data_IF_437271238417
#
_entry.id   IF_437271238417
#
_cell.length_a   1.000
_cell.length_b   1.000
_cell.length_c   1.000
_cell.angle_alpha   90.00
_cell.angle_beta   90.00
_cell.angle_gamma   90.00
#
_symmetry.space_group_name_H-M   'P 1'
#
loop_
_entity.id
_entity.type
_entity.pdbx_description
1 polymer ?
#
# COMPACT_ATOMS: atom_id res chain seq x y z
N UNK A 1 7.57 -4.96 3.86
CA UNK A 1 7.66 -3.80 3.03
C UNK A 1 6.49 -2.71 2.92
N UNK A 2 6.88 -1.70 3.28
CA UNK A 2 5.91 -0.76 3.61
C UNK A 2 6.33 0.45 2.13
N UNK A 3 5.17 0.92 1.84
CA UNK A 3 5.23 1.79 0.82
C UNK A 3 4.17 2.95 0.79
N UNK A 4 4.46 4.18 0.99
CA UNK A 4 4.01 5.46 1.79
C UNK A 4 2.82 5.81 0.55
N UNK A 5 1.49 6.07 1.82
CA UNK A 5 0.41 6.73 1.05
C UNK A 5 0.34 7.79 0.20
N UNK A 6 1.20 8.70 0.25
CA UNK A 6 1.13 10.32 -0.13
C UNK A 6 2.79 9.65 -1.07
N UNK A 7 2.51 10.71 -2.14
CA UNK A 7 4.00 10.84 -2.80
C UNK A 7 4.46 11.99 -2.45
N UNK A 8 6.00 12.01 -2.64
CA UNK A 8 6.48 13.36 -2.33
C UNK A 8 6.71 14.19 -3.22
N UNK A 9 6.44 15.27 -3.30
CA UNK A 9 5.85 16.54 -4.44
C UNK A 9 7.91 16.96 -4.53
N UNK A 10 8.68 16.39 -5.76
CA UNK A 10 9.49 17.29 -5.84
C UNK A 10 9.27 17.29 -7.65
N UNK A 11 8.90 18.62 -8.02
CA UNK A 11 8.55 19.11 -9.56
C UNK A 11 7.82 18.20 -10.28
N UNK A 12 7.15 18.91 -11.08
CA UNK A 12 5.67 18.85 -11.76
C UNK A 12 5.48 17.93 -12.45
N UNK A 13 6.33 16.73 -12.30
CA UNK A 13 5.61 15.36 -13.56
C UNK A 13 6.13 13.88 -13.21
N UNK A 14 6.38 13.88 -11.88
CA UNK A 14 7.00 12.04 -11.32
C UNK A 14 6.03 12.36 -9.75
N UNK A 15 5.66 11.08 -9.78
CA UNK A 15 5.16 11.06 -8.46
C UNK A 15 6.04 9.91 -7.85
N UNK A 16 6.80 10.21 -6.55
CA UNK A 16 8.01 9.80 -5.89
C UNK A 16 7.21 8.82 -4.53
N UNK A 17 7.48 8.16 -4.21
CA UNK A 17 6.81 7.27 -3.12
C UNK A 17 7.94 6.59 -2.37
N UNK A 18 7.97 6.86 -0.89
CA UNK A 18 9.08 6.18 -0.15
C UNK A 18 8.46 5.17 0.32
N UNK A 19 9.47 3.76 -0.29
CA UNK A 19 9.32 2.60 0.46
C UNK A 19 10.65 2.10 1.12
N UNK A 20 10.04 1.25 2.35
CA UNK A 20 11.22 0.55 2.87
C UNK A 20 10.94 -0.66 3.56
N UNK A 21 12.00 -1.23 3.30
CA UNK A 21 11.78 -2.60 3.38
C UNK A 21 12.36 -2.83 5.32
N UNK A 22 11.59 -3.33 5.77
CA UNK A 22 11.62 -3.29 7.51
C UNK A 22 11.47 -4.97 7.78
N UNK A 23 12.59 -5.18 8.85
CA UNK A 23 12.72 -6.67 9.46
C UNK A 23 12.21 -6.30 10.78
N UNK A 24 12.20 -7.37 11.41
CA UNK A 24 11.37 -7.54 12.55
C UNK A 24 9.54 -7.02 12.91
N UNK A 25 8.77 -7.16 11.98
CA UNK A 25 7.57 -7.24 12.02
C UNK A 25 6.62 -7.99 12.54
N UNK A 26 6.12 -7.55 13.50
CA UNK A 26 5.25 -8.26 14.42
C UNK A 26 4.29 -9.37 13.43
N UNK A 27 3.95 -10.45 14.01
CA UNK A 27 3.45 -12.06 13.30
C UNK A 27 1.85 -10.89 12.74
N UNK A 28 1.07 -10.39 13.51
CA UNK A 28 -0.25 -10.13 13.07
C UNK A 28 -0.44 -9.27 11.61
N UNK A 29 0.49 -8.68 11.31
CA UNK A 29 0.23 -7.92 10.58
C UNK A 29 0.60 -8.94 8.93
N UNK A 30 -0.32 -8.27 8.34
CA UNK A 30 -0.79 -8.63 7.03
C UNK A 30 -0.58 -8.10 5.72
N UNK A 31 -0.85 -8.14 4.85
CA UNK A 31 -0.10 -7.94 3.37
C UNK A 31 -1.96 -7.01 2.79
N UNK A 32 -1.08 -6.17 2.56
CA UNK A 32 -2.75 -5.24 2.37
C UNK A 32 -2.99 -4.01 3.55
N UNK A 33 -2.71 -4.23 4.25
CA UNK A 33 -2.72 -3.63 6.00
C UNK A 33 -2.09 -1.97 6.01
N UNK A 34 -2.53 -0.84 5.73
CA UNK A 34 -2.48 0.41 6.41
C UNK A 34 -1.38 0.48 7.56
N UNK A 35 -0.37 1.15 7.67
CA UNK A 35 0.37 0.82 9.15
C UNK A 35 0.65 2.57 9.35
N UNK A 36 0.93 2.14 10.36
CA UNK A 36 1.99 3.32 11.36
C UNK A 36 3.51 2.79 11.54
N UNK A 37 4.58 2.98 11.39
CA UNK A 37 5.87 2.69 11.62
C UNK A 37 6.86 3.42 12.40
N UNK A 38 7.45 3.07 13.67
CA UNK A 38 8.74 3.98 14.25
C UNK A 38 9.89 2.75 13.81
N UNK A 39 10.68 3.25 13.58
CA UNK A 39 12.23 2.64 13.22
C UNK A 39 13.04 2.56 14.50
N UNK A 40 13.53 1.47 14.90
CA UNK A 40 14.77 1.07 16.00
C UNK A 40 15.84 0.98 15.16
N UNK A 41 15.98 2.64 15.31
CA UNK A 41 18.27 2.21 14.44
C UNK A 41 17.82 2.98 13.24
N UNK A 42 19.11 2.88 12.52
CA UNK A 42 19.77 3.67 11.54
C UNK A 42 18.85 3.20 10.45
N UNK A 43 18.78 4.37 9.40
CA UNK A 43 17.47 3.60 8.53
C UNK A 43 19.00 3.91 6.84
N UNK A 44 19.08 2.58 6.17
CA UNK A 44 19.86 2.85 5.41
C UNK A 44 19.74 3.45 4.34
N UNK A 45 20.21 4.47 3.37
CA UNK A 45 20.19 5.25 2.48
C UNK A 45 20.19 4.44 1.11
N UNK A 46 19.14 3.53 0.75
CA UNK A 46 19.17 2.83 -0.35
C UNK A 46 17.88 3.13 -0.85
N UNK A 47 17.50 2.81 -1.66
CA UNK A 47 15.85 2.61 -2.21
C UNK A 47 15.60 0.78 -2.87
N UNK A 48 14.73 0.37 -2.42
CA UNK A 48 13.81 0.79 -0.96
C UNK A 48 14.98 1.17 0.43
N UNK A 49 14.42 1.59 0.97
CA UNK A 49 15.41 2.08 2.28
C UNK A 49 14.97 0.98 3.26
N UNK A 50 16.03 0.55 4.10
CA UNK A 50 16.40 -0.37 4.94
C UNK A 50 16.14 -0.04 6.37
N UNK A 51 15.41 -0.53 7.41
CA UNK A 51 15.40 -0.66 8.57
C UNK A 51 15.02 -1.54 9.37
N UNK A 52 14.51 -0.99 10.49
CA UNK A 52 14.29 -2.17 11.64
C UNK A 52 12.44 -1.63 12.29
N UNK A 53 11.59 -2.42 12.44
CA UNK A 53 10.63 -1.96 13.22
C UNK A 53 10.93 -2.02 14.78
N UNK A 54 10.87 -0.52 15.27
CA UNK A 54 10.73 -0.46 16.53
C UNK A 54 9.21 -0.45 17.28
N UNK A 55 8.18 0.10 16.85
CA UNK A 55 7.20 0.15 16.97
C UNK A 55 6.07 0.02 15.78
N UNK A 56 4.94 -0.98 15.41
CA UNK A 56 4.06 -0.64 14.55
C UNK A 56 2.58 -0.82 15.12
N UNK A 57 2.27 -0.08 14.54
CA UNK A 57 0.57 0.19 14.51
C UNK A 57 -0.44 -0.16 13.38
N UNK A 58 -1.62 -1.15 13.59
CA UNK A 58 -2.23 -1.64 12.58
C UNK A 58 -3.48 -0.56 12.45
N UNK A 59 -3.44 0.31 11.38
CA UNK A 59 -4.60 1.17 11.27
C UNK A 59 -5.62 0.39 10.73
N UNK A 60 -7.07 0.58 11.24
CA UNK A 60 -8.30 0.45 11.23
C UNK A 60 -8.75 0.45 9.66
N UNK A 61 -8.68 -0.45 8.60
CA UNK A 61 -9.30 -0.28 6.99
C UNK A 61 -10.64 0.02 6.84
N UNK A 62 -10.43 0.49 6.15
CA UNK A 62 -12.15 1.14 6.06
C UNK A 62 -13.11 0.31 4.97
N UNK A 63 -14.46 -0.24 5.79
CA UNK A 63 -15.00 -0.84 4.67
C UNK A 63 -16.85 -0.52 4.18
N UNK A 64 -16.64 0.50 3.44
CA UNK A 64 -17.58 1.34 2.97
C UNK A 64 -18.99 0.40 2.71
N UNK A 65 -20.04 1.33 2.79
CA UNK A 65 -21.43 0.65 3.31
C UNK A 65 -21.93 0.11 1.76
N UNK A 66 -22.35 -1.46 2.12
CA UNK A 66 -22.58 -2.05 1.15
C UNK A 66 -21.71 -2.95 0.75
N UNK A 67 -20.27 -2.82 1.41
CA UNK A 67 -19.20 -3.81 0.92
C UNK A 67 -19.11 -4.81 1.24
N UNK A 68 -18.52 -6.36 1.19
CA UNK A 68 -18.21 -7.23 1.63
C UNK A 68 -16.99 -7.58 2.01
N UNK A 69 -15.87 -6.65 1.64
CA UNK A 69 -14.48 -6.33 1.86
C UNK A 69 -13.75 -5.11 2.30
N UNK A 70 -13.06 -5.52 3.43
CA UNK A 70 -12.45 -4.24 3.78
C UNK A 70 -11.53 -3.67 2.91
N UNK A 71 -10.92 -2.36 2.62
CA UNK A 71 -10.08 -1.69 1.82
C UNK A 71 -8.96 -2.86 1.87
N UNK A 72 -8.10 -3.46 2.80
CA UNK A 72 -6.90 -4.16 3.00
C UNK A 72 -6.70 -5.28 2.49
N UNK A 73 -8.40 -6.33 2.72
CA UNK A 73 -8.84 -7.47 2.14
C UNK A 73 -8.62 -6.86 0.98
N UNK A 74 -8.92 -6.13 -0.19
CA UNK A 74 -9.21 -6.15 -1.55
C UNK A 74 -7.37 -5.94 -1.96
N UNK A 75 -7.41 -4.65 -1.31
CA UNK A 75 -5.64 -5.02 -1.41
C UNK A 75 -4.80 -5.73 -1.74
N UNK A 76 -5.31 -6.64 -0.60
CA UNK A 76 -3.99 -7.85 -0.40
C UNK A 76 -4.28 -8.95 -1.62
N UNK A 77 -5.58 -8.97 -2.03
CA UNK A 77 -5.97 -9.56 -3.32
C UNK A 77 -5.64 -9.12 -4.48
N UNK A 78 -5.74 -7.52 -4.21
CA UNK A 78 -4.81 -6.96 -5.49
C UNK A 78 -2.85 -7.04 -5.75
N UNK A 79 -2.27 -7.31 -4.79
CA UNK A 79 -1.15 -7.40 -4.98
C UNK A 79 -0.33 -8.89 -4.83
N UNK A 80 -1.44 -9.34 -4.51
CA UNK A 80 -0.70 -11.03 -4.87
C UNK A 80 -0.81 -11.80 -6.35
N UNK A 81 -0.76 -10.93 -7.01
CA UNK A 81 -0.51 -11.17 -8.19
C UNK A 81 0.52 -9.96 -9.02
N UNK A 82 0.95 -9.00 -8.28
CA UNK A 82 1.93 -8.02 -8.52
C UNK A 82 2.87 -8.70 -8.45
N UNK A 83 4.24 -8.77 -9.63
CA UNK A 83 5.71 -8.79 -9.40
C UNK A 83 6.58 -7.77 -8.84
N UNK A 84 5.78 -6.33 -9.62
CA UNK A 84 6.52 -4.99 -9.43
C UNK A 84 6.14 -4.53 -7.79
N UNK A 85 7.20 -3.80 -7.67
CA UNK A 85 6.83 -3.08 -6.48
C UNK A 85 5.81 -1.71 -6.74
N UNK A 86 4.81 -1.74 -5.97
CA UNK A 86 3.93 -0.18 -6.39
C UNK A 86 3.35 0.31 -5.86
N UNK A 87 2.77 1.37 -5.54
CA UNK A 87 2.60 2.24 -4.72
C UNK A 87 0.75 2.19 -5.17
N UNK A 88 -0.16 3.05 -4.25
CA UNK A 88 -1.40 2.76 -3.98
C UNK A 88 -1.68 4.69 -3.89
N UNK A 89 -2.28 4.89 -5.28
CA UNK A 89 -2.90 6.11 -5.98
C UNK A 89 -4.01 5.81 -5.30
N UNK A 90 -5.52 5.42 -5.43
CA UNK A 90 -6.78 5.43 -4.97
C UNK A 90 -7.43 3.70 -5.00
N UNK A 91 -8.00 3.79 -3.72
CA UNK A 91 -8.87 2.62 -3.57
C UNK A 91 -10.30 3.24 -3.35
N UNK A 92 -10.96 2.56 -4.08
CA UNK A 92 -12.49 2.98 -4.55
C UNK A 92 -13.42 1.91 -4.65
N UNK A 93 -14.71 2.00 -3.89
CA UNK A 93 -15.89 1.23 -3.81
C UNK A 93 -16.54 1.39 -4.47
N UNK A 94 -17.26 0.65 -5.57
CA UNK A 94 -18.39 1.14 -6.45
C UNK A 94 -19.99 0.09 -5.71
N UNK A 95 -21.08 0.73 -5.21
CA UNK A 95 -22.14 0.30 -4.72
C UNK A 95 -22.44 -0.39 -5.81
N UNK A 96 -22.82 0.46 -6.82
CA UNK A 96 -23.74 0.26 -7.91
C UNK A 96 -23.29 -1.44 -9.05
N UNK A 97 -22.17 -1.49 -9.00
CA UNK A 97 -21.75 -2.35 -9.65
C UNK A 97 -20.88 -3.87 -8.41
N UNK A 98 -20.99 -3.11 -7.68
CA UNK A 98 -19.84 -4.59 -6.37
C UNK A 98 -19.27 -4.26 -6.79
N UNK A 99 -18.32 -3.54 -7.04
CA UNK A 99 -16.75 -3.73 -8.06
C UNK A 99 -15.90 -2.48 -7.19
N UNK A 100 -14.48 -3.16 -6.28
CA UNK A 100 -13.44 -2.27 -6.29
C UNK A 100 -12.68 -1.83 -7.08
N UNK A 101 -12.19 -0.80 -7.25
CA UNK A 101 -11.25 -0.08 -8.09
C UNK A 101 -10.00 0.50 -7.26
N UNK A 102 -8.81 -0.12 -7.58
CA UNK A 102 -7.51 0.19 -7.22
C UNK A 102 -6.71 0.99 -8.33
N UNK A 103 -6.23 1.55 -8.26
CA UNK A 103 -4.87 2.61 -8.77
C UNK A 103 -3.74 2.45 -8.43
N UNK A 104 -2.62 1.44 -9.08
CA UNK A 104 -1.29 1.06 -8.79
C UNK A 104 -0.69 2.66 -9.17
N UNK A 105 0.50 2.47 -9.33
CA UNK A 105 1.70 3.06 -9.53
C UNK A 105 3.22 2.08 -9.50
N UNK A 106 3.69 1.97 -10.49
CA UNK A 106 5.07 1.02 -10.38
C UNK A 106 5.64 1.77 -10.23
N UNK A 107 6.73 1.72 -8.63
CA UNK A 107 7.75 2.20 -8.13
C UNK A 107 8.70 1.73 -8.46
N UNK A 108 10.61 2.36 -8.51
CA UNK A 108 10.19 4.06 -8.51
C UNK A 108 9.95 5.18 -9.32
N UNK A 109 10.08 4.70 -10.32
CA UNK A 109 9.34 5.20 -11.67
C UNK A 109 8.64 3.98 -12.46
N UNK A 110 7.60 4.67 -12.67
CA UNK A 110 6.35 3.40 -13.63
C UNK A 110 5.46 4.15 -13.92
N UNK A 111 4.32 3.21 -15.14
CA UNK A 111 3.38 3.39 -15.33
C UNK A 111 2.20 3.22 -14.52
N UNK A 112 1.24 4.32 -14.41
CA UNK A 112 0.02 3.83 -13.63
C UNK A 112 -0.59 2.64 -14.30
N UNK A 113 -1.82 1.73 -13.74
CA UNK A 113 -2.40 0.48 -14.04
C UNK A 113 -3.32 0.71 -13.11
N UNK A 114 -4.85 0.00 -13.42
CA UNK A 114 -5.80 -0.08 -12.87
C UNK A 114 -6.27 -1.67 -12.35
N UNK A 115 -6.68 -2.06 -11.19
CA UNK A 115 -7.25 -3.61 -11.40
C UNK A 115 -8.39 -3.36 -10.91
N UNK A 116 -9.14 -4.18 -10.85
CA UNK A 116 -10.98 -4.04 -10.77
C UNK A 116 -10.99 -5.24 -9.92
N UNK A 117 -11.58 -5.53 -8.44
CA UNK A 117 -11.67 -6.79 -7.83
C UNK A 117 -13.54 -6.90 -7.49
N UNK A 118 -13.79 -8.00 -8.16
CA UNK A 118 -15.32 -8.12 -7.71
C UNK A 118 -15.71 -8.39 -6.04
N UNK A 119 -16.35 -7.42 -5.37
CA UNK A 119 -16.83 -7.30 -3.70
C UNK A 119 -17.67 -8.74 -3.74
N UNK A 120 -17.30 -10.34 -3.65
CA UNK A 120 -18.60 -11.16 -3.68
C UNK A 120 -19.00 -11.87 -2.37
#
# INVERSE_FOLDING_TARGET
MVVSKEAQNHDSDHEYYDAISLSGAPKEVEAGQLVNVWYDGPIAESYPMQSKVGELEIVSSAQPDGSQLTEAEVLKIAIEDQSALVAVRLIAFDPASKQWQIEFIEIPQGDTFKVTIEDK
#
